data_IF_779932982437
#
_entry.id   IF_779932982437
#
_cell.length_a   1.000
_cell.length_b   1.000
_cell.length_c   1.000
_cell.angle_alpha   90.00
_cell.angle_beta   90.00
_cell.angle_gamma   90.00
#
_symmetry.space_group_name_H-M   'P 1'
#
loop_
_entity.id
_entity.type
_entity.pdbx_description
1 polymer ?
#
# COMPACT_ATOMS: atom_id res chain seq x y z
N UNK A 1 -7.71 21.38 17.09
CA UNK A 1 -8.04 21.09 15.58
C UNK A 1 -8.01 18.97 15.73
N UNK A 2 -7.77 18.82 14.05
CA UNK A 2 -8.29 17.06 13.93
C UNK A 2 -6.79 16.24 14.58
N UNK A 3 -5.75 17.02 14.73
CA UNK A 3 -4.82 16.40 15.73
C UNK A 3 -5.01 16.47 17.47
N UNK A 4 -5.63 17.53 17.80
CA UNK A 4 -5.91 17.79 19.09
C UNK A 4 -7.01 16.66 19.47
N UNK A 5 -8.74 16.59 18.46
CA UNK A 5 -9.14 15.88 18.82
C UNK A 5 -8.63 14.26 18.71
N UNK A 6 -8.09 13.59 17.81
CA UNK A 6 -7.51 12.29 17.68
C UNK A 6 -6.75 12.17 19.01
N UNK A 7 -5.51 12.95 19.64
CA UNK A 7 -5.06 13.18 20.89
C UNK A 7 -5.96 12.56 22.37
N UNK A 8 -7.35 13.13 21.95
CA UNK A 8 -8.06 13.31 23.03
C UNK A 8 -8.95 11.76 22.98
N UNK A 9 -8.99 11.47 21.56
CA UNK A 9 -9.98 10.43 21.13
C UNK A 9 -9.02 9.00 21.35
N UNK A 10 -8.11 8.81 21.13
CA UNK A 10 -6.59 8.10 21.80
C UNK A 10 -7.05 7.73 23.99
N UNK A 11 -7.66 8.31 23.78
CA UNK A 11 -7.82 7.71 25.85
C UNK A 11 -8.97 7.07 25.70
N UNK A 12 -9.75 7.69 24.66
CA UNK A 12 -11.15 6.84 25.15
C UNK A 12 -11.69 6.03 24.27
N UNK A 13 -10.71 5.85 23.21
CA UNK A 13 -10.86 4.35 22.11
C UNK A 13 -9.89 3.64 21.99
N UNK A 14 -10.19 2.16 21.84
CA UNK A 14 -8.98 1.65 21.44
C UNK A 14 -8.25 1.85 20.09
N UNK A 15 -7.24 1.41 19.88
CA UNK A 15 -5.91 1.95 18.73
C UNK A 15 -6.92 1.11 17.17
N UNK A 16 -7.21 0.23 17.04
CA UNK A 16 -8.02 -0.64 16.08
C UNK A 16 -8.99 0.15 15.92
N UNK A 17 -9.46 0.30 16.66
CA UNK A 17 -10.87 1.26 15.98
C UNK A 17 -10.90 2.30 15.67
N UNK A 18 -9.91 2.95 16.41
CA UNK A 18 -9.03 4.45 15.99
C UNK A 18 -9.04 4.20 14.44
N UNK A 19 -7.22 3.35 13.91
CA UNK A 19 -7.17 2.87 13.15
C UNK A 19 -8.33 2.84 11.95
N UNK A 20 -9.39 2.14 12.64
CA UNK A 20 -9.87 1.74 11.16
C UNK A 20 -11.33 2.63 10.49
N UNK A 21 -11.41 3.50 12.00
CA UNK A 21 -12.42 4.30 11.86
C UNK A 21 -12.49 5.96 11.50
N UNK A 22 -11.36 6.49 12.08
CA UNK A 22 -10.62 7.50 11.77
C UNK A 22 -9.44 7.87 10.46
N UNK A 23 -8.56 6.69 11.18
CA UNK A 23 -7.15 6.99 10.45
C UNK A 23 -7.06 6.70 9.03
N UNK A 24 -7.72 5.65 8.91
CA UNK A 24 -7.61 4.95 7.72
C UNK A 24 -8.63 5.94 6.22
N UNK A 25 -10.04 6.49 6.83
CA UNK A 25 -11.04 7.38 6.13
C UNK A 25 -10.16 8.69 5.81
N UNK A 26 -9.54 8.81 7.13
CA UNK A 26 -8.82 10.66 6.88
C UNK A 26 -7.73 10.72 5.73
N UNK A 27 -7.34 9.42 5.85
CA UNK A 27 -6.12 9.31 4.71
C UNK A 27 -6.72 9.05 3.04
N UNK A 28 -7.88 8.82 3.01
CA UNK A 28 -8.59 8.71 1.40
C UNK A 28 -7.89 7.71 0.73
N UNK A 29 -7.07 7.27 1.07
CA UNK A 29 -6.26 6.21 0.34
C UNK A 29 -6.88 5.15 -0.84
N UNK A 30 -8.33 4.87 -0.24
CA UNK A 30 -9.42 3.95 -0.76
C UNK A 30 -10.06 4.99 -1.90
N UNK A 31 -9.59 6.07 -1.99
CA UNK A 31 -10.59 6.83 -3.11
C UNK A 31 -9.69 7.16 -4.34
N UNK A 32 -10.42 7.34 -5.29
CA UNK A 32 -9.70 7.74 -6.70
C UNK A 32 -9.09 8.97 -7.15
N UNK A 33 -9.61 10.16 -5.94
CA UNK A 33 -8.87 11.23 -6.08
C UNK A 33 -8.42 11.69 -4.74
N UNK A 34 -7.30 11.50 -3.92
CA UNK A 34 -6.63 11.97 -3.04
C UNK A 34 -5.38 12.33 -3.29
N UNK A 35 -5.09 13.07 -2.17
CA UNK A 35 -3.57 13.86 -2.46
C UNK A 35 -1.95 12.91 -2.02
N UNK A 36 -2.07 11.86 -1.83
CA UNK A 36 -1.63 11.09 -2.50
C UNK A 36 -1.14 10.35 -3.76
N UNK A 37 -2.26 10.14 -4.28
CA UNK A 37 -2.24 9.72 -5.95
C UNK A 37 -2.07 10.76 -6.84
N UNK A 38 -2.38 12.15 -6.48
CA UNK A 38 -1.68 13.63 -7.34
C UNK A 38 -0.31 13.85 -7.05
N UNK A 39 0.09 13.36 -5.64
CA UNK A 39 1.76 13.20 -5.78
C UNK A 39 2.23 12.54 -6.76
N UNK A 40 1.75 11.11 -6.92
CA UNK A 40 2.29 10.41 -7.84
C UNK A 40 2.19 10.92 -9.37
N UNK A 41 1.20 11.70 -9.81
CA UNK A 41 0.31 12.15 -11.26
C UNK A 41 1.41 13.51 -11.43
N UNK A 42 1.48 14.42 -10.65
CA UNK A 42 2.35 15.21 -10.69
C UNK A 42 3.83 15.23 -10.38
N UNK A 43 4.30 13.94 -9.73
CA UNK A 43 5.75 13.90 -9.16
C UNK A 43 6.46 13.13 -10.77
N UNK A 44 5.86 12.11 -11.51
CA UNK A 44 6.14 11.55 -12.46
C UNK A 44 5.56 11.26 -13.55
N UNK A 45 5.85 11.47 -14.95
CA UNK A 45 5.34 11.56 -16.40
C UNK A 45 6.01 10.14 -16.41
N UNK A 46 3.79 9.52 -17.42
CA UNK A 46 4.08 8.62 -17.70
C UNK A 46 4.80 8.09 -19.06
N UNK A 47 5.76 8.16 -19.48
CA UNK A 47 6.16 8.60 -21.19
C UNK A 47 6.94 7.20 -21.29
N UNK A 48 7.09 6.50 -19.94
CA UNK A 48 7.71 5.00 -20.25
C UNK A 48 8.80 5.22 -20.40
N UNK A 49 9.63 6.08 -19.69
CA UNK A 49 11.23 6.32 -19.81
C UNK A 49 11.74 6.51 -17.92
N UNK A 50 10.73 5.57 -17.33
CA UNK A 50 11.09 5.91 -15.93
C UNK A 50 10.70 4.39 -15.10
N UNK A 51 11.10 4.27 -14.04
CA UNK A 51 10.86 3.27 -13.10
C UNK A 51 10.44 3.62 -12.28
N UNK A 52 9.38 3.47 -11.63
CA UNK A 52 8.74 4.00 -10.66
C UNK A 52 8.76 2.79 -9.18
N UNK A 53 10.12 3.02 -7.95
CA UNK A 53 10.16 2.23 -7.26
C UNK A 53 9.55 2.85 -5.67
N UNK A 54 8.89 1.95 -5.09
CA UNK A 54 7.89 1.92 -4.12
C UNK A 54 8.87 1.34 -2.91
N UNK A 55 9.04 2.34 -1.94
CA UNK A 55 9.62 1.32 -0.57
C UNK A 55 9.04 1.89 0.68
N UNK A 56 9.54 1.25 1.80
CA UNK A 56 9.13 1.59 3.07
C UNK A 56 7.45 0.86 3.39
N UNK A 57 6.93 0.70 2.58
CA UNK A 57 5.34 -0.03 2.71
C UNK A 57 5.14 -0.69 3.81
N UNK A 58 6.16 -1.47 4.56
CA UNK A 58 5.65 -2.43 5.52
C UNK A 58 5.95 -0.96 6.89
N UNK A 59 6.88 -0.11 6.98
CA UNK A 59 6.48 1.18 7.60
C UNK A 59 5.18 1.93 7.81
N UNK A 60 4.86 2.20 6.84
CA UNK A 60 3.07 2.61 6.78
C UNK A 60 2.23 1.73 6.97
N UNK A 61 2.13 0.26 7.57
CA UNK A 61 0.97 -0.53 7.70
C UNK A 61 1.02 0.06 8.75
N UNK A 62 -0.14 -0.46 9.39
CA UNK A 62 -1.51 -0.60 8.69
C UNK A 62 -2.25 0.47 8.57
N UNK A 63 -1.76 1.65 8.84
CA UNK A 63 -2.15 2.63 7.82
C UNK A 63 -2.50 2.76 6.78
N UNK A 64 -1.46 2.64 5.84
CA UNK A 64 -1.91 2.34 4.25
C UNK A 64 -1.45 1.14 3.41
N UNK A 65 -2.02 0.30 3.33
CA UNK A 65 -2.22 -0.71 2.45
C UNK A 65 -1.56 -1.12 1.19
N UNK A 66 -1.21 -2.20 1.04
CA UNK A 66 -0.59 -2.31 -0.12
C UNK A 66 -1.08 -2.10 -1.37
N UNK A 67 -2.01 -3.15 -1.17
CA UNK A 67 -3.43 -3.37 -2.65
C UNK A 67 -3.68 -1.74 -2.90
N UNK A 68 -4.14 -0.93 -2.10
CA UNK A 68 -4.38 0.30 -2.51
C UNK A 68 -3.58 1.47 -2.88
N UNK A 69 -2.28 1.02 -2.63
CA UNK A 69 -1.32 1.92 -3.57
C UNK A 69 -1.31 0.68 -4.70
N UNK A 70 -1.05 -0.40 -5.02
CA UNK A 70 -1.00 -0.76 -6.05
C UNK A 70 -2.00 -0.74 -7.09
N UNK A 71 -3.20 -0.88 -6.70
CA UNK A 71 -4.43 -0.54 -7.45
C UNK A 71 -4.99 0.69 -8.27
N UNK A 72 -4.49 1.57 -7.18
CA UNK A 72 -4.37 3.04 -7.83
C UNK A 72 -3.32 3.77 -8.83
N UNK A 73 -1.98 2.93 -8.34
CA UNK A 73 -0.94 3.08 -9.22
C UNK A 73 -1.30 2.62 -10.47
N UNK A 74 -1.83 1.22 -10.69
CA UNK A 74 -2.30 0.67 -12.16
C UNK A 74 -3.28 1.70 -13.12
N UNK A 75 -3.73 2.80 -12.22
CA UNK A 75 -4.64 3.72 -13.27
C UNK A 75 -3.83 4.85 -13.67
N UNK A 76 -2.78 4.99 -13.06
CA UNK A 76 -1.89 6.00 -13.21
C UNK A 76 -0.73 5.65 -14.20
N UNK A 77 0.29 4.92 -13.67
CA UNK A 77 1.35 4.49 -14.58
C UNK A 77 0.88 3.23 -15.56
N UNK A 78 0.54 3.63 -16.40
CA UNK A 78 0.44 3.10 -18.06
C UNK A 78 2.19 1.99 -18.77
N UNK A 79 2.60 3.04 -18.77
CA UNK A 79 3.78 3.36 -19.66
C UNK A 79 5.14 2.59 -18.80
N UNK A 80 5.18 3.39 -17.24
CA UNK A 80 6.60 3.12 -16.52
C UNK A 80 6.35 1.94 -15.38
N UNK A 81 6.68 1.44 -15.29
CA UNK A 81 6.90 -0.04 -14.96
C UNK A 81 7.18 0.62 -13.40
N UNK A 82 6.51 -0.58 -12.41
CA UNK A 82 6.03 0.03 -10.91
C UNK A 82 7.01 -1.34 -10.39
N UNK A 83 7.96 -0.92 -9.65
CA UNK A 83 8.60 -1.97 -8.78
C UNK A 83 8.24 -1.78 -7.13
N UNK A 84 7.65 -2.21 -6.38
CA UNK A 84 7.35 -2.27 -4.90
C UNK A 84 8.42 -3.19 -3.95
N UNK A 85 9.44 -3.09 -2.98
CA UNK A 85 9.42 -3.05 -2.14
C UNK A 85 8.98 -4.05 -1.11
N UNK A 86 8.52 -5.34 -0.51
CA UNK A 86 7.41 -5.56 0.01
C UNK A 86 8.14 -6.56 1.01
N UNK A 87 8.11 -6.15 2.28
CA UNK A 87 9.09 -6.96 3.21
C UNK A 87 7.89 -8.18 3.99
N UNK A 88 7.98 -9.25 2.83
CA UNK A 88 7.08 -10.59 3.27
C UNK A 88 6.81 -10.90 1.84
N UNK A 89 6.24 -12.00 2.12
CA UNK A 89 6.16 -13.05 0.93
C UNK A 89 4.89 -12.53 -0.11
N UNK A 90 5.34 -12.95 -1.72
CA UNK A 90 4.30 -12.83 -2.75
C UNK A 90 3.54 -14.17 -3.24
N UNK A 91 2.54 -14.21 -2.60
CA UNK A 91 2.24 -16.19 -2.97
C UNK A 91 1.17 -15.70 -3.42
N UNK A 92 2.33 -16.75 -5.37
CA UNK A 92 1.53 -16.85 -6.12
C UNK A 92 0.72 -18.14 -5.92
N UNK A 93 0.60 -19.20 -5.38
CA UNK A 93 -0.01 -20.53 -5.02
C UNK A 93 -1.32 -20.54 -5.16
N UNK A 94 -2.07 -19.99 -4.51
CA UNK A 94 -3.39 -20.25 -4.52
C UNK A 94 -4.13 -18.61 -4.23
N UNK A 95 -3.85 -17.43 -4.08
CA UNK A 95 -4.33 -16.27 -4.29
C UNK A 95 -3.78 -14.83 -4.59
N UNK A 96 -2.76 -15.46 -4.97
CA UNK A 96 -2.01 -14.03 -5.43
C UNK A 96 -2.07 -13.12 -4.51
N UNK A 97 -1.30 -13.43 -2.95
CA UNK A 97 -1.70 -12.30 -1.82
C UNK A 97 -0.09 -12.11 -2.05
N UNK A 98 -0.08 -11.06 -0.93
CA UNK A 98 0.87 -10.41 -0.12
C UNK A 98 0.99 -10.89 1.53
N UNK A 99 1.84 -11.19 2.14
CA UNK A 99 2.00 -11.63 3.51
C UNK A 99 3.17 -10.62 4.12
N UNK A 100 2.79 -9.88 4.36
CA UNK A 100 3.61 -9.03 5.22
C UNK A 100 4.35 -9.74 6.30
N UNK A 101 5.86 -8.95 6.69
CA UNK A 101 6.21 -10.10 7.60
C UNK A 101 6.17 -11.73 8.02
N UNK A 102 5.70 -12.41 6.88
CA UNK A 102 5.15 -13.76 6.70
C UNK A 102 4.60 -14.04 7.86
N UNK A 103 3.75 -13.17 8.39
CA UNK A 103 2.73 -13.55 9.69
C UNK A 103 1.48 -12.86 9.42
N UNK A 104 1.01 -11.76 8.45
CA UNK A 104 0.38 -11.10 8.25
C UNK A 104 -0.38 -11.23 6.73
N UNK A 105 -1.41 -11.91 6.87
CA UNK A 105 -2.04 -12.59 5.18
C UNK A 105 -3.10 -11.32 5.11
N UNK A 106 -2.78 -10.63 3.57
CA UNK A 106 -4.17 -10.40 3.36
C UNK A 106 -4.62 -10.39 2.52
N UNK A 107 -5.58 -10.80 2.24
CA UNK A 107 -6.73 -11.37 1.77
C UNK A 107 -7.29 -10.48 0.37
N UNK A 108 -6.30 -9.77 0.01
CA UNK A 108 -6.64 -9.34 -1.58
C UNK A 108 -5.87 -10.15 -2.62
N UNK A 109 -6.34 -9.95 -3.53
CA UNK A 109 -5.95 -10.42 -4.79
C UNK A 109 -5.19 -9.67 -5.29
N UNK A 110 -3.97 -9.65 -5.94
CA UNK A 110 -2.95 -8.87 -6.32
C UNK A 110 -2.22 -9.11 -7.44
N UNK A 111 -2.21 -8.69 -8.66
CA UNK A 111 -2.10 -8.98 -10.05
C UNK A 111 -0.66 -7.51 -9.71
N UNK A 112 0.28 -8.72 -9.81
CA UNK A 112 2.02 -8.23 -9.36
C UNK A 112 2.45 -9.84 -10.08
N UNK A 113 3.88 -9.48 -10.22
CA UNK A 113 4.73 -11.04 -10.15
C UNK A 113 6.01 -10.75 -9.68
N UNK A 114 6.35 -11.68 -8.89
CA UNK A 114 7.86 -11.37 -8.42
C UNK A 114 8.94 -10.61 -9.44
N UNK A 115 9.70 -10.03 -9.41
CA UNK A 115 10.81 -9.68 -9.62
C UNK A 115 11.99 -10.87 -10.46
N UNK A 116 12.30 -11.49 -9.30
CA UNK A 116 13.19 -12.45 -9.17
C UNK A 116 12.21 -13.66 -8.37
N UNK A 117 12.57 -14.76 -9.01
CA UNK A 117 12.00 -15.96 -8.13
C UNK A 117 13.21 -16.17 -7.15
N UNK A 118 12.35 -16.31 -5.93
CA UNK A 118 13.01 -16.41 -4.78
C UNK A 118 13.45 -18.35 -4.40
N UNK A 119 14.81 -18.55 -4.89
CA UNK A 119 15.11 -19.80 -4.63
C UNK A 119 14.84 -19.92 -3.39
N UNK A 120 13.97 -21.68 -3.29
CA UNK A 120 13.55 -22.22 -2.71
C UNK A 120 14.69 -22.36 -1.37
N UNK A 121 14.57 -21.92 -0.25
CA UNK A 121 15.52 -22.78 0.66
C UNK A 121 15.49 -24.32 0.70
N UNK A 122 16.47 -25.00 0.51
CA UNK A 122 16.63 -26.54 0.49
C UNK A 122 16.58 -27.00 1.80
#
# INVERSE_FOLDING_TARGET
GYMDDILRMETDYKKDLMLREVFQPLLSVEEEVNSFLEMFKTGVVDDGKSIVLITGVGKSFPIIRSHTILNNLQSIFRRNPVVMMYPGRYEIKHSMTLRLFERLDDDNYYRAFPLVERRAAK
#
